data_IF_589657905675
#
_entry.id   IF_589657905675
#
_cell.length_a   1.000
_cell.length_b   1.000
_cell.length_c   1.000
_cell.angle_alpha   90.00
_cell.angle_beta   90.00
_cell.angle_gamma   90.00
#
_symmetry.space_group_name_H-M   'P 1'
#
loop_
_entity.id
_entity.type
_entity.pdbx_description
1 polymer ?
#
# COMPACT_ATOMS: atom_id res chain seq x y z
N UNK A 1 7.11 1.29 2.05
CA UNK A 1 6.28 1.23 0.75
C UNK A 1 6.62 0.24 -0.27
N UNK A 2 5.56 -0.41 -0.29
CA UNK A 2 6.51 -1.79 -1.78
C UNK A 2 4.98 -1.40 -2.50
N UNK A 3 5.56 -1.34 -3.99
CA UNK A 3 4.90 -1.54 -5.20
C UNK A 3 5.01 -2.95 -5.48
N UNK A 4 3.78 -3.87 -5.90
CA UNK A 4 3.54 -5.10 -6.24
C UNK A 4 3.54 -5.26 -7.42
N UNK A 5 3.42 -4.77 -8.48
CA UNK A 5 2.96 -4.72 -9.77
C UNK A 5 3.70 -4.32 -11.03
N UNK A 6 5.48 -3.90 -10.64
CA UNK A 6 6.12 -3.74 -11.54
C UNK A 6 6.25 -4.84 -12.35
N UNK A 7 5.88 -4.26 -14.14
CA UNK A 7 6.35 -5.39 -14.97
C UNK A 7 8.06 -5.55 -15.29
N UNK A 8 7.99 -7.42 -15.27
CA UNK A 8 9.19 -7.45 -15.44
C UNK A 8 9.65 -8.36 -16.53
N UNK A 9 9.81 -8.65 -17.17
CA UNK A 9 10.05 -9.89 -18.06
C UNK A 9 9.15 -10.71 -18.12
N UNK A 10 7.82 -10.09 -18.60
CA UNK A 10 6.97 -11.04 -19.01
C UNK A 10 5.77 -11.36 -17.43
N UNK A 11 6.52 -10.80 -16.18
CA UNK A 11 5.78 -11.42 -14.72
C UNK A 11 5.60 -10.01 -13.92
N UNK A 12 5.06 -10.16 -13.25
CA UNK A 12 5.59 -8.65 -12.24
C UNK A 12 5.82 -8.71 -10.82
N UNK A 13 6.82 -7.51 -10.62
CA UNK A 13 8.12 -7.55 -9.54
C UNK A 13 7.90 -6.75 -8.29
N UNK A 14 8.40 -6.75 -7.28
CA UNK A 14 8.11 -5.75 -6.26
C UNK A 14 8.90 -4.43 -6.61
N UNK A 15 8.97 -3.29 -6.02
CA UNK A 15 9.36 -2.33 -5.93
C UNK A 15 9.79 -1.24 -4.80
N UNK A 16 10.63 -1.56 -4.16
CA UNK A 16 10.63 -0.51 -2.69
C UNK A 16 10.79 1.27 -3.19
N UNK A 17 9.21 1.78 -3.06
CA UNK A 17 9.08 2.77 -3.02
C UNK A 17 9.80 4.00 -1.69
N UNK A 18 9.68 3.25 -0.70
CA UNK A 18 10.14 3.81 0.54
C UNK A 18 10.23 3.08 1.56
N UNK A 19 11.70 3.21 2.26
CA UNK A 19 12.04 2.65 3.70
C UNK A 19 12.02 3.83 4.71
N UNK A 20 11.48 3.33 5.49
CA UNK A 20 11.40 3.91 6.75
C UNK A 20 11.94 3.33 8.28
N UNK A 21 13.18 3.71 8.79
CA UNK A 21 13.53 3.62 10.24
C UNK A 21 13.20 4.08 11.23
N UNK A 22 13.59 3.96 12.62
CA UNK A 22 13.25 4.42 13.68
C UNK A 22 12.13 5.32 13.93
N UNK A 23 10.88 4.59 13.37
CA UNK A 23 9.58 5.14 12.93
C UNK A 23 9.25 4.95 14.78
N UNK A 24 8.43 6.40 15.38
CA UNK A 24 7.88 6.37 16.58
C UNK A 24 7.09 6.92 16.77
N UNK A 25 5.48 6.85 17.59
CA UNK A 25 4.38 7.51 17.85
C UNK A 25 4.94 8.78 18.04
N UNK A 26 4.33 9.70 17.79
CA UNK A 26 4.48 11.41 18.26
C UNK A 26 3.49 11.59 19.42
N UNK A 27 2.98 11.25 19.90
CA UNK A 27 1.52 11.42 21.14
C UNK A 27 1.03 9.65 20.44
N UNK A 28 1.02 9.36 22.26
CA UNK A 28 0.65 7.65 22.79
C UNK A 28 -0.78 8.36 23.33
N UNK A 29 -1.49 9.53 23.56
CA UNK A 29 -2.54 9.92 24.11
C UNK A 29 -3.56 10.01 23.73
N UNK A 30 -3.98 10.14 22.33
CA UNK A 30 -5.27 10.35 21.16
C UNK A 30 -5.21 9.11 20.15
N UNK A 31 -6.40 8.92 19.91
CA UNK A 31 -7.01 7.77 18.56
C UNK A 31 -6.06 7.94 17.62
N UNK A 32 -5.46 8.95 16.90
CA UNK A 32 -5.08 9.27 16.11
C UNK A 32 -3.15 9.92 16.64
N UNK A 33 -2.45 8.86 16.52
CA UNK A 33 -0.61 8.91 16.50
C UNK A 33 -0.12 9.36 15.37
N UNK A 34 0.16 10.39 15.32
CA UNK A 34 1.11 11.10 14.29
C UNK A 34 2.07 10.36 14.50
N UNK A 35 3.15 9.72 13.35
CA UNK A 35 4.10 9.14 13.02
C UNK A 35 5.24 9.85 13.21
N UNK A 36 6.65 9.96 13.76
CA UNK A 36 7.90 10.73 13.74
C UNK A 36 8.49 9.49 12.45
N UNK A 37 9.36 10.23 12.22
CA UNK A 37 9.93 9.57 11.16
C UNK A 37 11.33 10.10 10.59
N UNK A 38 11.97 9.82 11.43
CA UNK A 38 13.26 10.27 11.98
C UNK A 38 14.45 10.16 10.40
N UNK A 39 14.51 9.07 10.09
CA UNK A 39 15.44 8.47 8.52
C UNK A 39 14.15 7.62 8.02
N UNK A 40 14.90 7.96 6.95
CA UNK A 40 14.68 7.21 5.99
C UNK A 40 15.53 6.52 4.38
N UNK A 41 16.17 5.43 5.06
CA UNK A 41 17.34 5.02 4.16
C UNK A 41 17.20 4.82 2.86
N UNK A 42 16.28 4.31 2.56
CA UNK A 42 15.74 4.40 1.12
C UNK A 42 14.32 5.84 0.95
N UNK A 43 14.71 6.99 0.46
CA UNK A 43 13.82 8.18 -0.04
C UNK A 43 12.83 7.50 -0.46
N UNK A 44 11.61 8.50 -0.40
CA UNK A 44 10.28 8.32 -0.81
C UNK A 44 10.41 8.31 -2.50
N UNK A 45 9.93 7.43 -2.87
CA UNK A 45 9.63 7.76 -4.35
C UNK A 45 8.62 7.42 -4.70
N UNK A 46 8.33 8.66 -5.70
CA UNK A 46 6.41 8.39 -5.54
C UNK A 46 5.53 7.58 -6.72
N UNK A 47 4.86 7.01 -6.62
CA UNK A 47 4.16 6.05 -7.23
C UNK A 47 4.24 7.11 -8.92
N UNK A 48 4.30 5.82 -9.69
CA UNK A 48 4.72 6.13 -11.24
C UNK A 48 3.89 5.40 -12.13
N UNK A 49 2.98 4.32 -12.67
CA UNK A 49 2.74 3.12 -12.96
C UNK A 49 3.30 4.16 -14.28
N UNK A 50 3.19 3.00 -15.45
CA UNK A 50 3.23 2.99 -16.98
C UNK A 50 1.78 3.50 -17.31
N UNK A 51 1.76 4.23 -18.25
CA UNK A 51 0.36 4.46 -19.07
C UNK A 51 -0.32 2.48 -19.59
N UNK A 52 -1.21 2.60 -19.22
CA UNK A 52 -2.13 1.27 -19.91
C UNK A 52 -1.62 0.29 -19.36
N UNK A 53 -0.88 0.40 -18.14
CA UNK A 53 -0.55 -0.64 -17.35
C UNK A 53 -2.14 -0.85 -16.37
N UNK A 54 -2.13 -1.95 -16.03
CA UNK A 54 -3.00 -2.13 -14.88
C UNK A 54 -3.01 -1.26 -13.55
N UNK A 55 -3.68 -0.67 -12.70
CA UNK A 55 -3.57 -0.01 -11.17
C UNK A 55 -2.67 -0.94 -10.63
N UNK A 56 -1.43 -0.08 -10.30
CA UNK A 56 -0.51 -0.62 -9.20
C UNK A 56 -0.65 -0.62 -7.74
N UNK A 57 -0.58 -1.52 -7.02
CA UNK A 57 -0.75 -1.34 -5.25
C UNK A 57 0.56 -1.37 -4.79
N UNK A 58 0.33 -0.37 -4.21
CA UNK A 58 1.48 0.46 -2.53
C UNK A 58 1.33 -0.17 -1.65
N UNK A 59 2.01 -1.00 -0.91
CA UNK A 59 1.28 -1.51 0.13
C UNK A 59 2.76 -0.64 1.50
N UNK A 60 2.02 -0.15 2.43
CA UNK A 60 3.05 0.36 3.78
C UNK A 60 2.31 -0.89 4.48
N UNK A 61 3.57 -1.26 5.30
CA UNK A 61 3.50 -2.49 6.04
C UNK A 61 4.56 -1.54 7.04
N UNK A 62 3.65 -1.82 8.45
CA UNK A 62 4.81 -1.71 9.79
C UNK A 62 5.05 -2.95 10.30
N UNK A 63 6.45 -2.91 10.50
CA UNK A 63 6.99 -3.76 11.54
C UNK A 63 7.55 -3.72 12.51
N UNK A 64 7.62 -4.30 13.69
CA UNK A 64 8.56 -4.02 15.07
C UNK A 64 9.84 -4.07 14.63
N UNK A 65 10.27 -2.64 15.14
CA UNK A 65 12.01 -2.75 15.24
C UNK A 65 12.73 -3.01 16.14
N UNK A 66 13.68 -4.24 16.08
CA UNK A 66 15.00 -4.48 17.51
C UNK A 66 15.54 -3.12 18.15
N UNK A 67 15.95 -3.65 19.23
CA UNK A 67 16.39 -2.55 20.07
C UNK A 67 18.26 -2.02 19.59
N UNK A 68 18.64 -3.07 18.74
CA UNK A 68 19.88 -2.88 18.10
C UNK A 68 19.52 -3.20 16.65
N UNK A 69 18.45 -2.66 16.06
CA UNK A 69 18.42 -3.18 14.41
C UNK A 69 19.41 -2.01 13.31
N UNK A 70 20.14 -2.67 12.32
CA UNK A 70 20.79 -2.33 11.49
C UNK A 70 19.62 -3.09 10.23
N UNK A 71 20.06 -2.06 9.00
CA UNK A 71 19.66 -2.33 7.79
C UNK A 71 21.01 -3.48 7.50
N UNK A 72 20.57 -4.73 7.17
CA UNK A 72 21.48 -5.83 7.24
C UNK A 72 22.54 -5.45 5.34
N UNK A 73 23.58 -5.52 5.14
CA UNK A 73 24.76 -4.92 4.28
C UNK A 73 24.55 -5.31 3.03
N UNK A 74 23.48 -6.70 2.55
CA UNK A 74 23.45 -6.09 1.01
C UNK A 74 21.74 -5.85 0.64
N UNK A 75 21.39 -4.91 1.48
CA UNK A 75 20.63 -3.78 0.90
C UNK A 75 21.30 -2.52 1.23
N UNK A 76 22.14 -2.03 1.12
CA UNK A 76 22.86 -1.23 1.32
C UNK A 76 22.69 0.12 0.50
N UNK A 77 22.49 -0.52 -0.99
CA UNK A 77 22.29 0.39 -2.27
C UNK A 77 21.23 0.56 -2.47
N UNK A 78 20.02 -0.14 -1.94
CA UNK A 78 18.58 -0.02 -2.13
C UNK A 78 18.02 0.93 -2.27
N UNK A 79 18.47 1.98 -1.77
CA UNK A 79 17.82 3.51 -2.36
C UNK A 79 18.40 3.90 -4.14
N UNK A 80 19.01 2.67 -4.45
CA UNK A 80 19.39 3.12 -6.31
C UNK A 80 19.08 1.63 -6.55
N UNK A 81 19.01 0.93 -5.86
CA UNK A 81 18.53 -0.78 -6.84
C UNK A 81 17.21 -1.06 -6.30
N UNK A 82 16.38 -0.70 -6.41
CA UNK A 82 14.88 -0.70 -5.78
C UNK A 82 14.00 -1.83 -6.18
N UNK A 83 14.18 -2.50 -7.84
CA UNK A 83 13.11 -3.07 -8.48
C UNK A 83 13.84 -4.41 -7.97
N UNK A 84 12.83 -5.74 -8.08
CA UNK A 84 13.51 -6.91 -7.94
C UNK A 84 13.35 -6.85 -6.10
N UNK A 85 13.19 -5.85 -4.97
CA UNK A 85 12.97 -5.94 -3.56
C UNK A 85 12.20 -7.20 -3.03
N UNK A 86 12.47 -8.14 -2.50
CA UNK A 86 11.30 -8.84 -1.59
C UNK A 86 10.95 -8.79 0.00
N UNK A 87 9.87 -8.20 -0.20
CA UNK A 87 9.93 -7.62 1.18
C UNK A 87 10.03 -8.93 2.82
N UNK A 88 9.21 -10.18 2.02
CA UNK A 88 9.38 -11.16 3.06
C UNK A 88 10.58 -11.75 2.97
N UNK A 89 11.97 -11.73 2.48
CA UNK A 89 13.41 -11.91 2.40
C UNK A 89 14.11 -11.13 3.52
N UNK A 90 13.75 -9.43 3.09
CA UNK A 90 14.40 -8.65 4.11
C UNK A 90 13.58 -9.09 5.61
N UNK A 91 12.35 -8.86 5.69
CA UNK A 91 12.03 -9.50 7.03
C UNK A 91 12.84 -10.75 7.97
N UNK A 92 13.03 -11.38 7.10
CA UNK A 92 13.73 -12.46 7.46
C UNK A 92 15.30 -12.06 7.95
N UNK A 93 15.69 -11.07 6.57
CA UNK A 93 17.39 -10.81 6.76
C UNK A 93 17.44 -9.92 8.15
N UNK A 94 16.42 -8.93 8.16
CA UNK A 94 16.93 -8.05 9.00
C UNK A 94 16.09 -8.50 10.99
N UNK A 95 15.70 -9.72 10.94
CA UNK A 95 15.41 -9.99 12.13
C UNK A 95 13.93 -9.64 12.45
N UNK A 96 13.12 -8.75 11.59
CA UNK A 96 11.83 -7.99 11.85
C UNK A 96 10.81 -9.10 12.36
N UNK A 97 9.73 -8.93 13.47
CA UNK A 97 8.91 -9.76 13.29
C UNK A 97 7.85 -9.75 13.01
N UNK A 98 6.49 -10.30 13.26
CA UNK A 98 5.18 -10.07 12.14
C UNK A 98 5.00 -8.64 12.16
N UNK A 99 4.10 -8.22 11.24
CA UNK A 99 3.81 -7.34 10.63
C UNK A 99 2.89 -6.28 12.00
N UNK A 100 2.98 -5.42 12.51
CA UNK A 100 2.17 -4.68 13.36
C UNK A 100 0.72 -3.86 12.42
N UNK A 101 0.77 -3.41 11.23
CA UNK A 101 -0.24 -2.77 10.71
C UNK A 101 0.00 -3.00 9.21
N UNK A 102 -0.68 -2.54 8.64
CA UNK A 102 -0.71 -2.29 7.20
C UNK A 102 -1.75 -1.50 6.73
N UNK A 103 -1.61 -1.19 5.51
CA UNK A 103 -2.36 -0.09 4.63
C UNK A 103 -1.97 -0.19 3.06
N UNK A 104 -2.90 0.13 2.04
CA UNK A 104 -2.81 0.13 0.49
C UNK A 104 -3.21 1.10 -0.21
N UNK A 105 -2.83 1.79 -1.00
CA UNK A 105 -2.97 2.28 -2.39
C UNK A 105 -3.29 2.11 -3.55
N UNK A 106 -3.74 2.03 -4.36
CA UNK A 106 -3.76 1.97 -6.16
C UNK A 106 -3.48 3.19 -6.41
N UNK A 107 -3.05 3.00 -7.70
CA UNK A 107 -2.35 3.89 -8.51
C UNK A 107 -2.66 3.69 -9.75
N UNK A 108 -3.37 4.56 -11.22
CA UNK A 108 -3.31 3.94 -12.47
C UNK A 108 -3.17 5.33 -12.71
N UNK A 109 -2.01 5.45 -14.20
CA UNK A 109 -1.82 6.54 -15.18
C UNK A 109 -2.81 6.54 -16.21
N UNK A 110 -3.73 6.85 -16.61
CA UNK A 110 -4.85 7.08 -17.58
C UNK A 110 -4.31 8.17 -18.27
N UNK A 111 -3.28 8.78 -18.24
CA UNK A 111 -3.08 9.98 -18.97
C UNK A 111 -2.28 9.46 -20.07
N UNK A 112 -2.49 9.52 -21.43
CA UNK A 112 -1.90 9.12 -22.38
C UNK A 112 -2.28 7.99 -23.48
N UNK A 113 -1.40 7.46 -24.13
CA UNK A 113 -2.17 6.32 -25.17
C UNK A 113 -0.47 5.17 -24.68
N UNK A 114 -1.17 3.69 -24.27
CA UNK A 114 -0.19 2.85 -24.25
C UNK A 114 0.71 2.87 -25.09
N UNK A 115 2.63 2.42 -25.49
CA UNK A 115 3.33 2.51 -25.76
C UNK A 115 3.71 0.81 -26.21
N UNK A 116 3.24 -0.12 -25.05
CA UNK A 116 3.90 -1.11 -24.74
C UNK A 116 2.93 -2.36 -24.39
N UNK A 117 3.01 -3.36 -24.33
CA UNK A 117 2.15 -4.43 -23.52
C UNK A 117 2.56 -4.67 -22.76
N UNK A 118 1.78 -4.93 -21.41
CA UNK A 118 1.94 -5.23 -20.10
C UNK A 118 1.63 -6.55 -20.01
N UNK A 119 2.66 -7.18 -19.20
CA UNK A 119 2.26 -8.62 -18.38
C UNK A 119 1.08 -8.55 -17.65
N UNK A 120 -0.14 -9.71 -17.39
CA UNK A 120 -1.34 -10.13 -16.94
C UNK A 120 -1.22 -8.96 -15.48
N UNK A 121 -2.27 -8.62 -15.03
CA UNK A 121 -2.03 -8.36 -13.45
C UNK A 121 -1.95 -9.58 -12.34
N UNK A 122 -1.34 -9.86 -11.22
CA UNK A 122 -0.92 -10.73 -10.51
C UNK A 122 -2.13 -11.19 -10.07
N UNK A 123 -1.84 -12.56 -9.91
CA UNK A 123 -3.32 -13.50 -9.48
C UNK A 123 -3.04 -12.76 -7.90
N UNK A 124 -4.53 -12.49 -7.66
CA UNK A 124 -5.57 -11.83 -6.27
C UNK A 124 -5.21 -13.61 -5.62
N UNK A 125 -4.97 -13.23 -4.29
CA UNK A 125 -5.40 -14.26 -3.26
C UNK A 125 -6.84 -15.02 -3.29
N UNK A 126 -7.33 -15.73 -4.19
CA UNK A 126 -8.80 -15.94 -4.27
C UNK A 126 -8.37 -16.56 -1.98
N UNK A 127 -9.70 -15.93 -1.42
CA UNK A 127 -9.46 -16.63 0.14
C UNK A 127 -9.74 -18.29 -0.05
N UNK A 128 -9.36 -18.99 -0.52
CA UNK A 128 -10.04 -20.81 -0.44
C UNK A 128 -10.32 -20.51 1.45
N UNK A 129 -11.56 -20.35 1.26
CA UNK A 129 -12.58 -21.20 2.63
C UNK A 129 -12.01 -21.09 4.43
N UNK A 130 -12.37 -20.12 4.94
CA UNK A 130 -12.29 -20.56 6.62
C UNK A 130 -11.36 -20.16 7.74
N UNK A 131 -11.43 -18.65 7.94
CA UNK A 131 -11.92 -18.26 9.33
C UNK A 131 -11.95 -16.71 9.44
N UNK A 132 -13.23 -16.17 9.65
CA UNK A 132 -13.46 -15.20 10.09
C UNK A 132 -12.97 -14.91 11.81
N UNK A 133 -11.69 -14.31 11.40
CA UNK A 133 -11.00 -13.01 12.86
C UNK A 133 -11.00 -11.84 12.51
N UNK A 134 -12.20 -10.93 12.36
CA UNK A 134 -12.84 -9.81 12.19
C UNK A 134 -11.56 -8.53 12.78
N UNK A 135 -10.59 -8.50 11.89
CA UNK A 135 -9.75 -7.46 12.70
C UNK A 135 -10.85 -5.55 12.40
N UNK A 136 -10.78 -5.30 13.88
CA UNK A 136 -11.63 -4.02 13.87
C UNK A 136 -10.86 -2.81 12.36
N UNK A 137 -12.19 -2.30 11.96
CA UNK A 137 -11.85 -1.59 10.92
C UNK A 137 -10.76 -0.50 11.84
N UNK A 138 -10.19 -0.26 11.28
CA UNK A 138 -8.99 1.20 11.43
C UNK A 138 -9.88 2.55 10.84
N UNK A 139 -10.43 2.99 11.74
CA UNK A 139 -11.15 4.05 11.38
C UNK A 139 -10.09 5.48 11.42
N UNK A 140 -9.14 5.52 10.70
CA UNK A 140 -8.44 6.85 10.32
C UNK A 140 -8.83 7.78 11.27
N UNK A 141 -7.81 8.64 12.13
CA UNK A 141 -8.43 9.47 13.02
C UNK A 141 -8.73 11.18 12.51
N UNK A 142 -9.35 11.08 11.21
CA UNK A 142 -10.08 12.39 11.01
C UNK A 142 -11.26 12.54 11.61
N UNK A 143 -10.93 13.41 13.19
CA UNK A 143 -12.23 14.10 13.58
C UNK A 143 -12.81 14.88 12.54
N UNK A 144 -14.82 14.50 12.57
CA UNK A 144 -15.36 15.45 11.58
C UNK A 144 -15.84 17.13 12.09
N UNK A 145 -15.34 18.16 11.97
CA UNK A 145 -15.73 18.93 11.85
C UNK A 145 -17.50 18.66 12.13
N UNK A 146 -17.81 19.03 12.95
CA UNK A 146 -19.53 19.36 13.11
C UNK A 146 -19.70 20.53 12.77
N UNK A 147 -20.33 21.30 12.04
CA UNK A 147 -21.48 21.69 11.33
C UNK A 147 -22.49 21.52 12.17
N UNK A 148 -23.10 22.15 12.35
CA UNK A 148 -24.58 21.86 13.31
C UNK A 148 -25.66 21.13 12.92
N UNK A 149 -26.12 20.22 13.34
CA UNK A 149 -27.44 19.31 12.76
C UNK A 149 -27.46 18.94 11.70
N UNK A 150 -27.03 17.62 11.95
CA UNK A 150 -27.30 16.25 11.35
C UNK A 150 -26.18 15.59 10.87
N UNK A 151 -25.83 14.54 11.62
CA UNK A 151 -25.00 13.85 11.39
C UNK A 151 -25.97 12.09 10.61
N UNK A 152 -25.23 12.34 8.97
CA UNK A 152 -25.71 10.87 8.42
C UNK A 152 -24.46 10.53 7.83
N UNK A 153 -24.46 8.90 8.54
CA UNK A 153 -23.72 8.26 7.74
C UNK A 153 -23.84 7.63 6.36
N UNK A 154 -23.60 7.80 5.00
CA UNK A 154 -24.41 7.29 3.77
C UNK A 154 -22.91 6.23 3.61
N UNK A 155 -22.71 5.32 4.42
CA UNK A 155 -22.38 3.51 3.71
C UNK A 155 -23.33 2.78 3.08
N UNK A 156 -23.23 2.57 1.62
CA UNK A 156 -23.92 1.77 1.04
C UNK A 156 -23.27 2.11 0.09
N UNK A 157 -22.32 0.97 -0.63
CA UNK A 157 -22.86 -0.66 -0.75
C UNK A 157 -22.72 -0.84 -2.60
N UNK A 158 -22.17 -1.68 -3.07
CA UNK A 158 -21.85 -2.21 -4.40
C UNK A 158 -22.91 -2.03 -5.31
N UNK A 159 -22.84 -1.61 -7.02
CA UNK A 159 -24.15 -2.34 -7.46
C UNK A 159 -23.28 -2.09 -9.14
N UNK A 160 -22.98 -3.00 -9.45
CA UNK A 160 -23.14 -3.52 -10.63
C UNK A 160 -24.13 -4.05 -11.69
N UNK A 161 -25.03 -3.19 -12.20
CA UNK A 161 -25.65 -3.46 -12.98
C UNK A 161 -25.46 -2.72 -15.11
N UNK A 162 -25.65 -3.39 -15.98
CA UNK A 162 -25.36 -3.03 -17.43
C UNK A 162 -26.73 -2.72 -17.95
N UNK A 163 -27.18 -2.11 -19.08
CA UNK A 163 -28.13 -2.35 -19.78
C UNK A 163 -29.09 -1.12 -19.92
N UNK A 164 -28.96 -0.32 -21.53
CA UNK A 164 -29.57 -0.15 -22.20
C UNK A 164 -30.90 0.47 -22.01
N UNK A 165 -31.14 1.55 -23.41
CA UNK A 165 -32.48 2.13 -24.53
C UNK A 165 -33.04 3.01 -23.24
N UNK A 166 -33.11 4.40 -24.03
CA UNK A 166 -34.36 4.99 -25.00
C UNK A 166 -35.37 5.63 -24.68
N UNK A 167 -35.45 6.60 -25.22
CA UNK A 167 -37.15 7.10 -25.24
C UNK A 167 -37.79 7.75 -24.15
N UNK A 168 -38.03 9.46 -24.44
CA UNK A 168 -38.64 9.90 -25.09
C UNK A 168 -39.70 10.89 -24.98
N UNK A 169 -40.24 11.99 -24.74
CA UNK A 169 -41.70 12.54 -25.14
C UNK A 169 -40.76 14.16 -25.18
#
# INVERSE_FOLDING_TARGET
>A
MVDLDVPSNNSRVQLVHWLATNVTRLNTSSTASLLNIPAAPVPYLQPSPPVGDVPHSYSFVLFPQPANFSIPAQYSDLADNRVGFNVSRFVADAGLGGALAGNWITVQNLTGTATMEFPPARPTATATGNSSTSMPPFEGGATPMRMGGLAGWLGVGTAVFAGVAAFGL
#
